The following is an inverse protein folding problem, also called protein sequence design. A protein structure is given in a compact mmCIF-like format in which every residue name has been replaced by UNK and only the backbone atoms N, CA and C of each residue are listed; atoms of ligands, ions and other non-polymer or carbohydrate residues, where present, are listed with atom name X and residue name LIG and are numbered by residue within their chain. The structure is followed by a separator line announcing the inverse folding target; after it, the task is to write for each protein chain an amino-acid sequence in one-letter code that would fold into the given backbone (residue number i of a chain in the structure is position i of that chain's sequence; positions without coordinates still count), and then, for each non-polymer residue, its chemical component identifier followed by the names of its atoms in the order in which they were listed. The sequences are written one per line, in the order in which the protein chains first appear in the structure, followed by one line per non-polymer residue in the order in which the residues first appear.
data_IF_754966869898
#
_entry.id   IF_754966869898
#
_cell.length_a   1.000
_cell.length_b   1.000
_cell.length_c   1.000
_cell.angle_alpha   90.00
_cell.angle_beta   90.00
_cell.angle_gamma   90.00
#
_symmetry.space_group_name_H-M   'P 1'
#
loop_
_entity.id
_entity.type
_entity.pdbx_description
1 polymer ?
#
# COMPACT_ATOMS: atom_id res chain seq x y z
N UNK A 1 13.28 -4.19 -28.24
CA UNK A 1 12.50 -5.56 -27.09
C UNK A 1 10.92 -4.70 -26.98
N UNK A 2 10.70 -3.59 -27.06
CA UNK A 2 8.82 -3.34 -26.22
C UNK A 2 8.51 -3.49 -27.56
N UNK A 3 8.77 -3.45 -28.92
CA UNK A 3 8.23 -3.81 -30.10
C UNK A 3 7.91 -5.14 -30.74
N UNK A 4 8.81 -6.37 -30.04
CA UNK A 4 9.12 -7.81 -29.89
C UNK A 4 7.95 -7.98 -28.94
N UNK A 5 8.08 -7.50 -27.54
CA UNK A 5 7.17 -7.85 -26.66
C UNK A 5 5.76 -7.69 -27.06
N UNK A 6 5.25 -6.41 -27.49
CA UNK A 6 4.06 -5.72 -28.03
C UNK A 6 3.59 -6.96 -29.17
N UNK A 7 4.67 -7.59 -30.06
CA UNK A 7 4.33 -8.14 -31.32
C UNK A 7 3.81 -9.57 -30.87
N UNK A 8 4.68 -10.47 -29.40
CA UNK A 8 4.37 -11.23 -29.01
C UNK A 8 3.45 -11.63 -28.02
N UNK A 9 2.86 -10.33 -27.54
CA UNK A 9 1.98 -10.45 -26.46
C UNK A 9 0.42 -10.45 -27.83
N UNK A 10 0.57 -9.31 -29.10
CA UNK A 10 -0.72 -9.86 -30.16
C UNK A 10 -0.48 -11.60 -30.42
N UNK A 11 0.76 -12.13 -30.99
CA UNK A 11 0.55 -13.63 -31.12
C UNK A 11 -0.23 -14.36 -30.40
N UNK A 12 0.33 -14.58 -29.02
CA UNK A 12 -0.50 -14.94 -27.56
C UNK A 12 -1.91 -14.84 -27.27
N UNK A 13 -2.61 -13.55 -28.02
CA UNK A 13 -3.87 -12.91 -28.48
C UNK A 13 -4.58 -13.14 -29.20
N UNK A 14 -3.64 -13.94 -30.39
CA UNK A 14 -4.39 -14.11 -31.58
C UNK A 14 -4.53 -15.66 -31.19
N UNK A 15 -3.60 -16.36 -30.44
CA UNK A 15 -4.05 -17.89 -30.70
C UNK A 15 -4.99 -17.95 -29.19
N UNK A 16 -5.15 -17.11 -28.44
CA UNK A 16 -6.13 -17.26 -27.17
C UNK A 16 -7.56 -17.04 -28.40
N UNK A 17 -7.99 -16.03 -29.45
CA UNK A 17 -8.99 -15.94 -29.96
C UNK A 17 -9.11 -16.68 -31.40
N UNK A 18 -8.03 -17.59 -31.71
CA UNK A 18 -7.90 -18.67 -32.86
C UNK A 18 -8.51 -19.36 -32.21
N UNK A 19 -9.11 -20.38 -33.93
CA UNK A 19 -9.91 -21.97 -33.69
C UNK A 19 -8.61 -22.83 -33.61
N UNK A 20 -9.56 -23.89 -32.72
CA UNK A 20 -8.82 -25.77 -32.61
C UNK A 20 -8.60 -25.81 -34.13
N UNK A 21 -7.43 -25.85 -34.21
CA UNK A 21 -6.62 -25.73 -35.42
C UNK A 21 -5.43 -25.34 -35.76
N UNK A 22 -5.55 -24.01 -35.41
CA UNK A 22 -4.77 -22.89 -35.91
C UNK A 22 -3.52 -22.95 -35.25
N UNK A 23 -2.40 -23.13 -36.02
CA UNK A 23 -0.80 -22.93 -35.91
C UNK A 23 -0.53 -21.76 -35.64
N UNK A 24 1.45 -21.82 -35.53
CA UNK A 24 1.88 -20.69 -34.98
C UNK A 24 1.88 -19.64 -36.09
N UNK A 25 1.83 -20.11 -37.42
CA UNK A 25 1.95 -18.89 -38.62
C UNK A 25 1.13 -18.28 -38.44
N UNK A 26 -0.11 -18.96 -38.61
CA UNK A 26 -1.72 -18.41 -39.03
C UNK A 26 -1.50 -17.38 -37.20
N UNK A 27 -1.32 -17.48 -36.38
CA UNK A 27 -1.09 -16.17 -35.34
C UNK A 27 -0.58 -15.27 -35.47
N UNK A 28 0.86 -16.02 -36.13
CA UNK A 28 1.49 -13.99 -36.47
C UNK A 28 0.71 -13.55 -37.92
N UNK A 29 0.80 -14.16 -38.66
CA UNK A 29 -0.53 -13.51 -40.01
C UNK A 29 -1.50 -12.65 -38.86
N UNK A 30 -2.35 -13.15 -38.19
CA UNK A 30 -3.14 -12.68 -37.59
C UNK A 30 -2.84 -11.83 -36.70
N UNK A 31 -1.72 -11.65 -35.97
CA UNK A 31 -1.19 -10.73 -35.33
C UNK A 31 -0.24 -9.42 -36.23
N UNK A 32 0.29 -9.50 -36.92
CA UNK A 32 0.49 -8.75 -38.12
C UNK A 32 -0.13 -8.14 -39.26
N UNK A 33 -1.86 -8.35 -39.38
CA UNK A 33 -2.68 -7.82 -40.13
C UNK A 33 -3.28 -6.87 -38.72
N UNK A 34 -3.22 -7.67 -37.12
CA UNK A 34 -4.17 -6.38 -36.52
C UNK A 34 -2.77 -5.00 -36.06
N UNK A 35 -1.82 -5.57 -36.40
CA UNK A 35 -0.93 -4.14 -36.18
C UNK A 35 -1.09 -3.57 -37.08
N UNK A 36 -1.54 -3.78 -38.25
CA UNK A 36 -0.85 -2.95 -39.91
C UNK A 36 -1.90 -2.25 -39.89
N UNK A 37 -3.34 -3.46 -39.97
CA UNK A 37 -4.17 -3.32 -41.09
C UNK A 37 -5.58 -2.62 -39.75
N UNK A 38 -5.45 -3.05 -38.69
CA UNK A 38 -6.15 -2.56 -37.56
C UNK A 38 -5.91 -1.00 -37.45
N UNK A 39 -5.14 -0.46 -37.42
CA UNK A 39 -4.74 1.15 -37.35
C UNK A 39 -5.20 1.85 -38.89
N UNK A 40 -5.13 1.24 -39.50
CA UNK A 40 -5.59 2.55 -41.05
C UNK A 40 -7.04 2.26 -40.78
N UNK A 41 -7.70 0.91 -40.62
CA UNK A 41 -9.09 0.53 -40.37
C UNK A 41 -9.98 1.65 -39.39
N UNK A 42 -9.39 1.55 -38.20
CA UNK A 42 -9.62 2.07 -37.01
C UNK A 42 -9.57 3.73 -37.66
N UNK A 43 -8.82 4.47 -37.90
CA UNK A 43 -8.52 5.55 -38.35
C UNK A 43 -9.44 6.06 -39.28
N UNK A 44 -9.92 5.51 -40.67
CA UNK A 44 -10.89 5.15 -41.71
C UNK A 44 -12.23 5.30 -41.24
N UNK A 45 -12.77 4.25 -40.22
CA UNK A 45 -13.67 4.51 -39.40
C UNK A 45 -14.11 5.11 -38.42
N UNK A 46 -12.73 6.20 -37.71
CA UNK A 46 -13.07 7.55 -37.56
C UNK A 46 -13.72 8.60 -38.25
N UNK A 47 -12.97 8.68 -39.26
CA UNK A 47 -13.27 9.68 -39.93
C UNK A 47 -14.66 10.02 -40.48
N UNK A 48 -15.13 8.53 -41.14
CA UNK A 48 -16.61 8.17 -41.31
C UNK A 48 -17.60 9.07 -40.72
N UNK A 49 -17.22 8.13 -38.81
CA UNK A 49 -18.35 8.65 -37.85
C UNK A 49 -18.07 10.03 -37.34
N UNK A 50 -18.96 11.05 -38.01
CA UNK A 50 -18.75 12.38 -37.94
C UNK A 50 -19.84 12.73 -36.49
N UNK A 51 -20.38 12.36 -35.98
CA UNK A 51 -21.47 12.90 -34.88
C UNK A 51 -21.34 12.14 -33.62
N UNK A 52 -21.03 12.77 -32.69
CA UNK A 52 -20.86 12.85 -30.89
C UNK A 52 -21.06 11.60 -30.50
N UNK A 53 -22.60 11.48 -30.45
CA UNK A 53 -22.78 9.98 -30.08
C UNK A 53 -22.37 8.57 -30.74
N UNK A 54 -22.18 8.69 -31.81
CA UNK A 54 -21.05 7.62 -32.29
C UNK A 54 -19.58 7.82 -32.02
N UNK A 55 -18.75 8.69 -31.60
CA UNK A 55 -17.81 9.08 -31.59
C UNK A 55 -17.64 8.41 -29.88
N UNK A 56 -18.90 8.81 -29.24
CA UNK A 56 -18.60 8.69 -27.85
C UNK A 56 -19.05 7.10 -27.08
N UNK A 57 -19.75 6.68 -28.55
CA UNK A 57 -19.98 5.21 -28.31
C UNK A 57 -19.21 4.22 -28.95
N UNK A 58 -18.03 4.79 -29.96
CA UNK A 58 -16.98 4.03 -29.88
C UNK A 58 -15.91 4.19 -29.07
N UNK A 59 -15.58 5.06 -28.81
CA UNK A 59 -14.44 5.32 -27.31
C UNK A 59 -15.15 4.34 -26.16
N UNK A 60 -16.77 4.50 -25.81
CA UNK A 60 -16.55 3.65 -24.78
C UNK A 60 -16.41 2.16 -25.18
N UNK A 61 -16.83 1.53 -26.24
CA UNK A 61 -16.81 -0.22 -26.84
C UNK A 61 -15.05 0.08 -26.42
N UNK A 62 -14.59 0.67 -26.87
CA UNK A 62 -12.62 0.39 -27.20
C UNK A 62 -12.02 0.58 -25.69
N UNK A 63 -12.66 1.33 -24.35
CA UNK A 63 -11.96 1.45 -23.26
C UNK A 63 -13.20 0.40 -22.08
N UNK A 64 -13.88 -0.43 -22.65
CA UNK A 64 -14.97 -1.50 -22.03
C UNK A 64 -14.89 -2.48 -22.93
N UNK A 65 -14.18 -3.28 -24.03
CA UNK A 65 -14.48 -4.26 -24.59
C UNK A 65 -14.86 -5.36 -23.93
N UNK A 66 -15.56 -6.02 -24.42
CA UNK A 66 -16.14 -7.07 -23.35
C UNK A 66 -16.95 -6.94 -22.03
N UNK A 67 -17.34 -5.72 -21.78
CA UNK A 67 -17.96 -5.31 -20.97
C UNK A 67 -20.12 -5.39 -21.56
N UNK A 68 -20.84 -5.72 -20.27
CA UNK A 68 -22.28 -5.54 -20.76
C UNK A 68 -22.88 -4.44 -21.32
N UNK A 69 -23.91 -4.29 -22.27
CA UNK A 69 -24.50 -3.77 -23.09
C UNK A 69 -25.01 -2.66 -21.98
N UNK A 70 -25.30 -2.99 -21.14
CA UNK A 70 -26.26 -2.17 -20.63
C UNK A 70 -24.88 -0.54 -19.70
N UNK A 71 -23.76 -1.82 -19.32
CA UNK A 71 -22.53 -0.55 -18.66
C UNK A 71 -22.24 -0.04 -19.97
N UNK A 72 -21.90 -0.33 -21.35
CA UNK A 72 -21.50 0.74 -22.63
C UNK A 72 -22.53 1.54 -22.82
N UNK A 73 -23.81 1.48 -22.47
CA UNK A 73 -24.89 2.19 -23.15
C UNK A 73 -24.52 3.58 -22.08
N UNK A 74 -24.62 3.22 -20.68
CA UNK A 74 -24.28 4.05 -19.44
C UNK A 74 -23.08 5.29 -19.64
N UNK A 75 -22.10 4.38 -20.00
CA UNK A 75 -20.66 5.00 -19.64
C UNK A 75 -20.67 5.94 -21.36
N UNK A 76 -21.45 5.44 -22.41
CA UNK A 76 -21.53 6.32 -23.44
C UNK A 76 -22.33 7.83 -22.83
N UNK A 77 -23.48 7.75 -22.44
CA UNK A 77 -24.16 8.89 -21.75
C UNK A 77 -23.41 10.28 -21.03
N UNK A 78 -22.68 8.96 -20.07
CA UNK A 78 -21.61 9.86 -18.85
C UNK A 78 -20.67 10.29 -19.70
N UNK A 79 -20.14 10.11 -21.11
CA UNK A 79 -19.09 10.51 -22.13
C UNK A 79 -19.62 11.47 -22.74
N UNK A 80 -20.82 11.58 -23.25
CA UNK A 80 -21.41 12.93 -23.61
C UNK A 80 -21.69 13.75 -22.81
N UNK A 81 -21.82 13.48 -21.22
CA UNK A 81 -22.47 14.64 -20.50
C UNK A 81 -20.82 15.35 -19.95
N UNK A 82 -19.78 14.74 -20.00
CA UNK A 82 -18.48 15.31 -19.30
C UNK A 82 -18.41 16.19 -20.80
N UNK A 83 -18.52 15.97 -21.95
CA UNK A 83 -18.07 16.61 -23.47
C UNK A 83 -19.01 17.54 -23.54
N UNK A 84 -20.10 17.91 -22.99
CA UNK A 84 -20.95 18.64 -23.67
C UNK A 84 -22.53 19.21 -23.02
N UNK A 85 -23.55 20.07 -22.86
CA UNK A 85 -24.77 19.88 -22.62
C UNK A 85 -25.24 18.50 -23.07
N UNK A 86 -26.12 17.36 -22.83
CA UNK A 86 -26.88 16.87 -23.55
C UNK A 86 -27.84 17.54 -24.62
N UNK A 87 -27.55 17.43 -25.76
CA UNK A 87 -29.06 18.00 -27.17
C UNK A 87 -30.29 17.87 -26.43
N UNK A 88 -31.32 18.90 -26.63
CA UNK A 88 -32.94 18.14 -25.95
C UNK A 88 -33.26 17.59 -27.25
N UNK A 89 -33.36 15.87 -26.86
CA UNK A 89 -33.34 14.94 -27.82
C UNK A 89 -34.70 14.16 -27.87
N UNK A 90 -35.01 13.87 -29.29
CA UNK A 90 -36.03 12.88 -29.82
C UNK A 90 -36.42 12.18 -28.30
N UNK A 91 -37.33 11.97 -28.35
CA UNK A 91 -37.82 10.57 -27.30
C UNK A 91 -37.24 9.41 -27.89
N UNK A 92 -36.73 8.62 -26.91
CA UNK A 92 -35.85 7.55 -26.31
C UNK A 92 -36.58 6.28 -27.20
N UNK A 93 -37.91 6.58 -27.40
CA UNK A 93 -38.29 5.30 -28.40
C UNK A 93 -38.27 5.55 -30.28
N UNK A 94 -37.92 7.09 -30.13
CA UNK A 94 -37.56 7.39 -31.74
C UNK A 94 -35.99 7.16 -32.09
N UNK A 95 -35.21 7.22 -31.04
CA UNK A 95 -33.94 6.70 -31.13
C UNK A 95 -33.53 5.52 -31.66
N UNK A 96 -32.49 5.40 -32.74
CA UNK A 96 -32.11 3.83 -32.99
C UNK A 96 -31.85 3.11 -31.64
N UNK A 97 -32.03 2.03 -31.43
CA UNK A 97 -31.86 0.88 -30.70
C UNK A 97 -30.34 0.71 -30.63
N UNK A 98 -29.60 0.26 -29.73
CA UNK A 98 -27.95 0.26 -29.29
C UNK A 98 -28.01 -0.84 -29.82
N UNK A 99 -28.27 -1.77 -30.16
CA UNK A 99 -27.87 -3.01 -31.30
C UNK A 99 -27.98 -2.11 -32.61
N UNK A 100 -28.66 -1.23 -33.46
CA UNK A 100 -28.62 -0.82 -34.46
C UNK A 100 -27.10 0.14 -34.65
N UNK A 101 -27.32 0.87 -33.36
CA UNK A 101 -26.10 1.79 -32.78
C UNK A 101 -24.25 1.38 -32.94
N UNK A 102 -24.80 -0.34 -32.71
CA UNK A 102 -23.29 -0.87 -32.47
C UNK A 102 -22.73 -1.52 -33.73
N UNK A 103 -23.69 -1.74 -34.54
CA UNK A 103 -23.36 -1.94 -36.20
C UNK A 103 -22.54 -0.95 -36.61
N UNK A 104 -23.24 -0.09 -36.08
CA UNK A 104 -22.60 1.52 -37.17
C UNK A 104 -20.97 1.17 -37.23
N UNK A 105 -20.97 0.89 -35.62
CA UNK A 105 -18.91 1.28 -34.90
C UNK A 105 -18.25 0.31 -34.89
N UNK A 106 -18.68 -0.82 -36.29
CA UNK A 106 -18.50 -2.39 -36.36
C UNK A 106 -18.42 -3.07 -34.77
N UNK A 107 -19.22 -3.29 -33.79
CA UNK A 107 -19.15 -3.56 -32.68
C UNK A 107 -20.55 -4.28 -32.86
N UNK A 108 -20.35 -5.42 -31.69
CA UNK A 108 -21.67 -6.50 -31.76
C UNK A 108 -21.61 -7.16 -30.53
N UNK A 109 -22.98 -7.14 -29.83
CA UNK A 109 -23.22 -7.73 -28.23
C UNK A 109 -23.46 -9.03 -28.88
N UNK A 110 -22.26 -10.05 -27.69
CA UNK A 110 -22.43 -11.02 -27.61
C UNK A 110 -23.83 -11.96 -26.71
N UNK A 111 -24.31 -13.46 -27.23
CA UNK A 111 -24.91 -14.15 -26.87
C UNK A 111 -25.47 -13.85 -25.22
N UNK A 112 -24.47 -13.27 -24.25
CA UNK A 112 -24.25 -12.85 -22.94
C UNK A 112 -24.39 -11.59 -22.28
N UNK A 113 -24.72 -10.96 -23.78
CA UNK A 113 -24.95 -9.36 -23.32
C UNK A 113 -23.59 -8.41 -23.77
N UNK A 114 -22.45 -9.52 -23.51
CA UNK A 114 -21.12 -8.64 -23.78
C UNK A 114 -20.75 -7.53 -25.29
N UNK A 115 -20.16 -6.79 -25.10
CA UNK A 115 -20.10 -5.84 -26.36
C UNK A 115 -18.82 -5.95 -26.81
N UNK A 116 -18.35 -6.40 -28.14
CA UNK A 116 -17.23 -6.31 -28.82
C UNK A 116 -16.97 -5.53 -30.35
N UNK A 117 -15.53 -5.21 -30.23
CA UNK A 117 -15.05 -5.88 -31.80
C UNK A 117 -14.73 -7.20 -31.96
N UNK A 118 -15.20 -7.55 -33.41
CA UNK A 118 -14.99 -8.46 -33.91
C UNK A 118 -12.76 -9.00 -34.07
N UNK A 119 -12.79 -7.95 -34.82
CA UNK A 119 -11.43 -8.28 -35.13
C UNK A 119 -10.47 -7.83 -34.14
N UNK A 120 -9.50 -8.64 -34.22
CA UNK A 120 -8.63 -8.64 -32.90
C UNK A 120 -7.69 -6.97 -32.54
N UNK A 121 -7.78 -7.02 -31.68
CA UNK A 121 -6.87 -5.42 -30.94
C UNK A 121 -7.34 -4.48 -31.33
N UNK A 122 -8.40 -4.19 -32.07
CA UNK A 122 -9.50 -3.13 -33.02
C UNK A 122 -10.03 -2.00 -31.87
N UNK A 123 -10.41 -2.82 -30.79
CA UNK A 123 -10.07 -1.63 -29.35
C UNK A 123 -9.34 -0.87 -29.39
N UNK A 124 -7.81 -1.18 -28.84
CA UNK A 124 -6.74 -0.78 -29.05
C UNK A 124 -6.29 0.04 -30.40
N UNK A 125 -6.61 -0.03 -31.34
CA UNK A 125 -6.25 0.74 -32.30
C UNK A 125 -7.15 2.04 -32.43
N UNK A 126 -8.18 1.58 -31.85
CA UNK A 126 -9.11 2.81 -31.88
C UNK A 126 -8.99 3.80 -30.37
N UNK A 127 -8.47 3.16 -29.46
CA UNK A 127 -8.35 4.36 -28.00
C UNK A 127 -7.00 4.81 -28.57
N UNK A 128 -5.93 4.18 -29.30
CA UNK A 128 -4.60 4.83 -29.19
C UNK A 128 -4.77 5.64 -30.58
N UNK A 129 -6.04 5.71 -31.54
CA UNK A 129 -6.09 6.85 -32.72
C UNK A 129 -6.81 8.15 -31.68
N UNK A 130 -7.78 7.69 -30.99
CA UNK A 130 -8.47 8.62 -30.52
C UNK A 130 -7.06 9.50 -29.43
N UNK A 131 -6.37 8.89 -28.47
CA UNK A 131 -5.72 9.34 -27.74
C UNK A 131 -4.45 10.43 -27.90
N UNK A 132 -3.94 10.01 -29.65
CA UNK A 132 -3.03 10.17 -30.02
C UNK A 132 -3.30 11.43 -31.02
N UNK A 133 -3.97 10.97 -31.57
CA UNK A 133 -4.95 12.40 -32.66
C UNK A 133 -6.02 13.59 -32.36
N UNK A 134 -6.15 12.97 -30.64
CA UNK A 134 -7.24 14.17 -30.13
C UNK A 134 -7.05 14.50 -28.43
N UNK A 135 -5.77 15.20 -28.62
CA UNK A 135 -5.06 15.45 -27.04
C UNK A 135 -6.06 15.82 -26.23
N UNK A 136 -6.73 16.67 -26.41
CA UNK A 136 -7.57 17.48 -25.66
C UNK A 136 -8.70 16.82 -24.73
N UNK A 137 -8.89 15.52 -25.34
CA UNK A 137 -9.80 14.56 -24.62
C UNK A 137 -9.15 13.84 -23.60
N UNK A 138 -8.35 13.58 -23.44
CA UNK A 138 -7.36 12.88 -22.27
C UNK A 138 -7.83 13.34 -20.93
N UNK A 139 -7.92 14.41 -20.70
CA UNK A 139 -8.40 15.18 -19.21
C UNK A 139 -9.49 14.38 -18.78
N UNK A 140 -10.55 14.51 -20.24
CA UNK A 140 -11.99 14.15 -19.80
C UNK A 140 -12.31 13.37 -19.77
N UNK A 141 -11.44 12.11 -20.65
CA UNK A 141 -11.40 10.70 -20.81
C UNK A 141 -10.71 10.05 -19.16
N UNK A 142 -9.54 10.63 -18.35
CA UNK A 142 -9.49 10.28 -16.98
C UNK A 142 -10.84 10.62 -16.10
N UNK A 143 -11.68 11.74 -16.18
CA UNK A 143 -12.66 12.04 -15.76
C UNK A 143 -13.73 11.35 -15.78
N UNK A 144 -14.11 10.79 -16.79
CA UNK A 144 -15.17 9.84 -17.63
C UNK A 144 -14.90 8.57 -16.66
N UNK A 145 -13.56 8.32 -17.03
CA UNK A 145 -13.06 6.35 -16.51
C UNK A 145 -12.97 6.55 -14.47
N UNK A 146 -13.21 7.59 -14.03
CA UNK A 146 -13.67 8.10 -12.46
C UNK A 146 -15.09 7.73 -12.81
N UNK A 147 -15.69 8.50 -13.00
CA UNK A 147 -17.41 8.14 -13.42
C UNK A 147 -17.67 6.78 -13.78
N UNK A 148 -17.03 6.13 -14.67
CA UNK A 148 -17.72 4.35 -14.71
C UNK A 148 -17.01 3.86 -13.80
N UNK A 149 -16.00 4.07 -13.05
CA UNK A 149 -15.51 3.33 -11.83
C UNK A 149 -16.62 3.36 -10.86
N UNK A 150 -17.26 4.38 -10.49
CA UNK A 150 -18.00 4.88 -9.73
C UNK A 150 -19.55 3.88 -9.73
N UNK A 151 -19.95 3.81 -10.79
CA UNK A 151 -21.19 3.28 -11.18
C UNK A 151 -21.85 1.90 -10.51
N UNK A 152 -22.99 2.28 -9.87
CA UNK A 152 -23.56 1.25 -8.96
C UNK A 152 -24.20 0.69 -10.14
N UNK A 153 -23.93 -0.31 -10.92
CA UNK A 153 -24.39 -1.29 -11.68
C UNK A 153 -23.96 -2.44 -11.60
N UNK A 154 -24.98 -3.67 -11.69
CA UNK A 154 -24.78 -4.90 -11.43
C UNK A 154 -23.44 -5.85 -12.21
N UNK A 155 -23.68 -4.92 -13.23
CA UNK A 155 -22.66 -5.49 -14.28
C UNK A 155 -21.37 -4.64 -14.24
N UNK A 156 -20.76 -3.93 -13.34
CA UNK A 156 -19.71 -2.94 -13.42
C UNK A 156 -19.05 -4.14 -12.01
N UNK A 157 -18.35 -4.71 -12.48
CA UNK A 157 -17.96 -5.81 -11.17
C UNK A 157 -16.25 -5.36 -11.19
N UNK A 158 -15.47 -5.63 -10.52
CA UNK A 158 -14.28 -5.78 -10.37
C UNK A 158 -13.34 -5.81 -11.64
N UNK A 159 -13.58 -7.01 -12.49
CA UNK A 159 -12.84 -7.13 -13.84
C UNK A 159 -12.65 -5.91 -14.89
N UNK A 160 -14.28 -5.20 -15.11
CA UNK A 160 -14.54 -4.14 -15.68
C UNK A 160 -13.83 -2.97 -15.51
N UNK A 161 -13.60 -2.79 -14.17
CA UNK A 161 -13.31 -1.77 -13.47
C UNK A 161 -11.51 -1.41 -13.74
N UNK A 162 -10.95 -2.25 -13.42
CA UNK A 162 -9.73 -2.77 -13.14
C UNK A 162 -9.00 -2.88 -14.70
N UNK A 163 -10.08 -3.62 -15.82
CA UNK A 163 -9.41 -3.34 -17.07
C UNK A 163 -9.85 -2.08 -17.67
N UNK A 164 -10.63 -0.97 -17.23
CA UNK A 164 -10.71 0.09 -17.37
C UNK A 164 -9.68 1.04 -16.91
N UNK A 165 -9.63 0.80 -16.10
CA UNK A 165 -8.43 1.58 -15.55
C UNK A 165 -7.17 1.14 -15.73
N UNK A 166 -6.62 -0.34 -16.04
CA UNK A 166 -5.39 -0.96 -17.17
C UNK A 166 -5.30 0.43 -18.20
N UNK A 167 -6.14 0.55 -18.69
CA UNK A 167 -6.14 0.89 -20.78
C UNK A 167 -6.16 2.15 -20.06
N UNK A 168 -6.76 2.97 -19.04
CA UNK A 168 -6.29 4.11 -19.58
C UNK A 168 -5.01 4.54 -18.42
N UNK A 169 -4.28 4.04 -17.78
CA UNK A 169 -3.07 3.69 -17.02
C UNK A 169 -2.23 3.46 -18.39
N UNK A 170 -2.25 2.53 -19.41
CA UNK A 170 -1.82 1.70 -20.44
C UNK A 170 -1.60 3.19 -21.37
N UNK A 171 -2.74 4.28 -21.90
CA UNK A 171 -2.70 5.01 -22.69
C UNK A 171 -1.51 6.13 -22.17
N UNK A 172 -1.42 6.66 -20.81
CA UNK A 172 -0.86 7.99 -20.30
C UNK A 172 0.41 7.49 -20.20
N UNK A 173 0.85 6.13 -20.07
CA UNK A 173 2.40 5.52 -19.99
C UNK A 173 2.75 5.41 -21.62
N UNK A 174 2.36 4.81 -22.19
CA UNK A 174 2.40 4.60 -23.64
C UNK A 174 2.71 6.14 -24.10
N UNK A 175 2.10 7.39 -24.27
CA UNK A 175 2.36 8.43 -24.68
C UNK A 175 3.50 9.13 -23.63
N UNK A 176 4.06 8.45 -23.05
CA UNK A 176 5.07 8.99 -21.85
C UNK A 176 4.40 10.19 -21.14
N UNK A 177 3.11 10.47 -20.31
CA UNK A 177 2.07 11.26 -19.92
C UNK A 177 2.47 10.94 -18.27
N UNK A 178 3.34 10.23 -18.07
CA UNK A 178 3.11 9.94 -16.40
C UNK A 178 2.81 10.55 -15.76
N UNK A 179 3.17 12.04 -15.52
CA UNK A 179 2.64 13.28 -14.73
C UNK A 179 1.53 12.88 -14.78
N UNK A 180 0.63 13.14 -16.08
CA UNK A 180 -0.77 12.99 -16.21
C UNK A 180 -1.51 12.11 -15.17
N UNK A 181 -0.68 10.70 -15.47
CA UNK A 181 -1.79 9.57 -15.01
C UNK A 181 -1.20 10.33 -13.52
N UNK A 182 -0.69 10.57 -12.78
CA UNK A 182 -0.07 11.14 -11.44
C UNK A 182 -1.24 11.82 -11.14
N UNK A 183 -1.61 13.25 -11.68
CA UNK A 183 -2.42 14.15 -11.43
C UNK A 183 -4.07 13.28 -11.27
N UNK A 184 -4.57 12.02 -12.33
CA UNK A 184 -5.26 11.83 -11.98
C UNK A 184 -5.47 10.33 -11.06
N UNK A 185 -4.84 10.33 -10.62
CA UNK A 185 -4.28 9.47 -9.36
C UNK A 185 -4.76 10.11 -8.15
N UNK A 186 -4.22 11.13 -8.12
CA UNK A 186 -4.35 11.85 -6.91
C UNK A 186 -5.63 12.67 -7.16
N UNK A 187 -6.36 13.04 -8.16
CA UNK A 187 -7.84 13.57 -8.11
C UNK A 187 -8.52 12.60 -8.15
N UNK A 188 -8.25 11.15 -7.85
CA UNK A 188 -9.15 10.33 -7.67
C UNK A 188 -9.24 9.66 -6.23
N UNK A 189 -8.49 9.88 -5.62
CA UNK A 189 -7.97 10.26 -4.23
C UNK A 189 -8.12 11.23 -3.36
N UNK A 190 -8.61 12.13 -4.04
CA UNK A 190 -9.24 13.77 -3.27
C UNK A 190 -10.71 13.56 -2.72
N UNK A 191 -11.06 14.24 -1.46
CA UNK A 191 -12.27 14.57 -1.27
C UNK A 191 -13.12 13.00 -0.73
N UNK A 192 -14.57 13.10 -0.91
CA UNK A 192 -15.19 12.14 -0.24
C UNK A 192 -15.43 10.67 -1.28
N UNK A 193 -13.83 10.50 -1.18
CA UNK A 193 -13.75 9.53 -2.45
C UNK A 193 -14.68 7.84 -2.14
N UNK A 194 -15.32 7.34 -2.94
CA UNK A 194 -15.60 5.49 -3.13
C UNK A 194 -14.89 4.69 -3.05
N UNK A 195 -14.99 3.80 -2.30
CA UNK A 195 -14.09 2.65 -2.11
C UNK A 195 -13.52 1.99 -3.49
N UNK A 196 -14.08 1.74 -4.96
CA UNK A 196 -13.75 1.37 -6.04
C UNK A 196 -13.15 2.29 -6.16
N UNK A 197 -13.25 3.83 -6.32
CA UNK A 197 -12.28 5.02 -6.97
C UNK A 197 -10.98 5.13 -6.07
N UNK A 198 -10.82 4.58 -5.04
CA UNK A 198 -9.71 3.93 -4.31
C UNK A 198 -9.23 3.00 -4.75
N UNK A 199 -9.33 1.53 -4.82
CA UNK A 199 -9.07 0.64 -5.14
C UNK A 199 -8.30 0.85 -7.02
N UNK A 200 -9.57 1.60 -7.52
CA UNK A 200 -8.91 2.29 -8.92
C UNK A 200 -7.41 3.00 -8.87
N UNK A 201 -6.95 3.98 -8.00
CA UNK A 201 -6.25 4.69 -7.80
C UNK A 201 -5.07 3.73 -7.26
N UNK A 202 -4.94 2.95 -6.91
CA UNK A 202 -3.95 1.95 -6.53
C UNK A 202 -3.84 0.75 -7.20
N UNK A 203 -4.89 0.83 -8.29
CA UNK A 203 -4.66 0.01 -9.42
C UNK A 203 -3.75 0.56 -10.76
N UNK A 204 -3.87 2.19 -10.71
CA UNK A 204 -3.16 3.18 -11.46
C UNK A 204 -1.74 2.84 -10.88
N UNK A 205 -1.55 2.96 -10.09
CA UNK A 205 -0.09 3.37 -9.52
C UNK A 205 0.22 2.17 -9.84
N UNK A 206 -0.18 0.85 -9.24
CA UNK A 206 0.57 -0.40 -9.40
C UNK A 206 0.86 -0.93 -11.07
N UNK A 207 0.26 -0.01 -12.09
CA UNK A 207 0.59 -0.40 -13.37
C UNK A 207 1.78 0.93 -13.60
N UNK A 208 1.74 1.94 -13.30
CA UNK A 208 2.83 2.73 -13.23
C UNK A 208 4.18 2.51 -12.69
N UNK A 209 3.98 1.33 -11.29
CA UNK A 209 5.26 1.29 -10.89
C UNK A 209 6.21 -0.52 -11.46
N UNK A 210 5.14 -0.99 -12.33
CA UNK A 210 5.14 -2.13 -13.39
C UNK A 210 5.48 -2.03 -14.35
N UNK A 211 5.61 -0.54 -14.86
CA UNK A 211 6.21 0.26 -16.18
C UNK A 211 7.44 0.22 -16.30
N UNK A 212 8.07 -0.45 -17.58
CA UNK A 212 10.00 -0.58 -17.56
C UNK A 212 10.27 0.67 -17.13
N UNK A 213 9.51 1.83 -18.21
CA UNK A 213 10.04 2.89 -18.58
C UNK A 213 9.78 4.21 -17.51
N UNK A 214 8.81 3.56 -17.02
CA UNK A 214 8.03 4.97 -16.03
C UNK A 214 8.25 4.50 -14.28
N UNK A 215 8.61 3.45 -14.22
CA UNK A 215 8.55 2.70 -12.67
C UNK A 215 9.68 3.89 -11.81
N UNK A 216 10.63 4.42 -12.23
CA UNK A 216 11.73 5.35 -11.67
C UNK A 216 10.76 6.80 -10.94
N UNK A 217 10.40 7.24 -12.50
CA UNK A 217 9.16 8.18 -11.99
C UNK A 217 8.33 7.95 -10.93
N UNK A 218 7.58 7.17 -10.88
CA UNK A 218 6.54 6.51 -10.31
C UNK A 218 7.28 6.53 -8.94
N UNK A 219 7.97 5.99 -8.44
CA UNK A 219 8.64 5.85 -7.56
C UNK A 219 9.11 7.42 -6.99
N UNK A 220 9.38 7.96 -7.70
CA UNK A 220 9.69 9.08 -7.06
C UNK A 220 8.78 10.26 -6.52
N UNK A 221 7.73 10.03 -7.44
CA UNK A 221 6.29 10.64 -7.38
C UNK A 221 5.75 10.46 -5.94
N UNK A 222 5.61 9.06 -5.69
CA UNK A 222 5.14 8.80 -4.27
C UNK A 222 6.45 9.01 -3.34
N UNK A 223 7.30 9.06 -3.38
CA UNK A 223 8.36 9.56 -2.25
C UNK A 223 7.78 10.77 -2.03
N UNK A 224 7.74 11.67 -3.32
CA UNK A 224 7.44 13.29 -2.89
C UNK A 224 5.93 13.23 -2.13
N UNK A 225 4.87 12.98 -2.40
CA UNK A 225 3.73 12.33 -1.88
C UNK A 225 3.72 12.26 -0.15
N UNK A 226 4.73 11.32 -0.30
CA UNK A 226 4.50 10.59 1.31
C UNK A 226 5.54 11.61 1.95
N UNK A 227 6.27 12.13 1.38
CA UNK A 227 7.38 13.60 2.02
C UNK A 227 6.49 14.51 2.20
N UNK A 228 5.30 14.85 1.57
CA UNK A 228 4.84 16.35 1.53
C UNK A 228 3.74 16.16 2.77
N UNK A 229 3.96 17.57 3.44
CA UNK A 229 3.25 17.72 5.01
C UNK A 229 1.99 18.08 4.73
N UNK A 230 1.86 18.34 3.48
CA UNK A 230 0.09 18.65 3.24
C UNK A 230 -0.90 17.30 2.68
N UNK A 231 -0.16 16.13 2.38
CA UNK A 231 -0.85 15.27 1.70
C UNK A 231 -1.90 14.95 2.71
N UNK A 232 -3.20 14.83 1.78
CA UNK A 232 -5.10 15.14 1.98
C UNK A 232 -5.48 13.88 2.35
N UNK A 233 -6.23 13.79 3.14
CA UNK A 233 -7.03 12.46 2.63
C UNK A 233 -7.46 10.78 2.39
N UNK A 234 -7.56 10.61 1.47
CA UNK A 234 -7.54 9.23 1.20
C UNK A 234 -6.62 9.15 0.26
N UNK A 235 -5.45 9.84 -0.30
CA UNK A 235 -4.31 9.28 -0.67
C UNK A 235 -3.61 9.11 0.03
N UNK A 236 -3.26 8.88 1.11
CA UNK A 236 -2.60 8.60 2.20
C UNK A 236 -2.84 6.89 2.10
N UNK A 237 -4.27 6.76 2.40
CA UNK A 237 -4.31 5.33 1.90
C UNK A 237 -4.18 4.54 0.97
N UNK A 238 -4.38 4.86 -0.31
CA UNK A 238 -4.18 4.26 -1.96
C UNK A 238 -2.22 4.01 -1.51
N UNK A 239 -1.35 5.64 -0.71
CA UNK A 239 -0.06 5.15 -1.09
C UNK A 239 0.81 4.42 0.70
N UNK A 240 0.00 4.11 1.88
CA UNK A 240 -0.31 2.94 2.28
C UNK A 240 -0.08 1.60 1.67
N UNK A 241 -0.89 1.63 1.07
CA UNK A 241 -1.24 0.14 0.15
C UNK A 241 -0.51 -0.48 -0.90
N UNK A 242 0.01 0.62 -1.96
CA UNK A 242 1.18 0.81 -2.50
C UNK A 242 2.10 0.31 -2.19
N UNK A 243 2.71 1.01 -0.93
CA UNK A 243 3.89 0.95 -0.24
C UNK A 243 3.73 -0.71 0.47
N UNK A 244 2.88 -1.01 1.17
CA UNK A 244 3.04 -2.33 1.93
C UNK A 244 3.12 -3.53 0.60
N UNK A 245 2.11 -3.66 -0.38
CA UNK A 245 1.64 -4.63 -0.94
C UNK A 245 2.36 -4.32 -2.21
N UNK A 246 2.78 -3.64 -3.01
CA UNK A 246 4.03 -3.35 -3.96
C UNK A 246 5.28 -3.40 -4.36
N UNK A 247 5.66 -2.03 -3.48
CA UNK A 247 6.80 -1.82 -3.26
C UNK A 247 7.23 -2.62 -1.95
N UNK A 248 6.93 -2.82 -0.73
CA UNK A 248 7.80 -3.81 -0.02
C UNK A 248 8.25 -5.07 -0.57
N UNK A 249 7.57 -5.25 -1.52
CA UNK A 249 7.95 -6.73 -2.84
C UNK A 249 9.35 -6.55 -3.39
N UNK A 250 9.00 -5.15 -3.92
CA UNK A 250 10.41 -4.98 -4.60
C UNK A 250 11.53 -4.14 -4.30
N UNK A 251 10.89 -3.87 -3.85
CA UNK A 251 11.87 -2.46 -3.24
C UNK A 251 11.33 -2.00 -1.62
N UNK A 252 11.84 -3.03 -0.60
CA UNK A 252 11.51 -2.78 0.68
C UNK A 252 11.86 -1.63 1.40
N UNK A 253 13.74 -1.45 1.22
CA UNK A 253 14.15 -0.04 1.56
C UNK A 253 13.49 1.22 1.28
N UNK A 254 13.05 0.83 0.31
CA UNK A 254 12.35 2.15 -0.52
C UNK A 254 10.71 2.77 0.26
N UNK A 255 9.91 1.71 0.29
CA UNK A 255 8.52 0.91 1.56
C UNK A 255 9.30 1.75 2.82
N UNK A 256 9.87 1.00 3.20
CA UNK A 256 10.07 1.49 4.80
C UNK A 256 10.41 3.13 4.71
N UNK A 257 10.70 3.50 4.21
CA UNK A 257 11.02 5.12 3.70
C UNK A 257 9.71 5.56 4.05
N UNK A 258 8.80 5.59 3.29
CA UNK A 258 7.85 5.77 2.15
C UNK A 258 6.91 5.70 3.63
N UNK A 259 6.30 4.39 4.05
CA UNK A 259 5.64 3.81 5.55
C UNK A 259 6.06 4.71 6.60
N UNK A 260 7.42 4.91 6.88
CA UNK A 260 7.69 5.94 8.02
C UNK A 260 7.13 7.40 7.82
N UNK A 261 7.19 7.78 6.68
CA UNK A 261 6.96 9.38 6.27
C UNK A 261 5.14 9.28 6.86
N UNK A 262 4.56 8.42 5.99
CA UNK A 262 3.13 7.95 6.19
C UNK A 262 3.03 8.33 7.85
N UNK A 263 3.28 7.14 8.50
CA UNK A 263 2.99 6.80 9.96
C UNK A 263 3.38 7.45 11.01
N UNK A 264 4.60 8.73 10.56
CA UNK A 264 4.50 10.05 11.42
C UNK A 264 3.72 10.90 11.69
N UNK A 265 2.55 10.98 10.13
CA UNK A 265 2.03 11.73 10.53
C UNK A 265 0.60 11.10 10.42
N UNK A 266 0.20 10.37 10.75
CA UNK A 266 -1.24 9.45 10.41
C UNK A 266 -1.56 10.29 11.96
N UNK A 267 -3.24 10.58 11.81
CA UNK A 267 -4.08 10.86 13.17
C UNK A 267 -5.42 9.82 12.60
N UNK A 268 -5.83 9.70 13.95
CA UNK A 268 -7.56 9.20 14.20
C UNK A 268 -7.27 7.79 13.34
N UNK A 269 -6.12 6.96 13.13
CA UNK A 269 -5.75 5.43 12.51
C UNK A 269 -4.71 5.53 13.44
N UNK A 270 -4.42 3.63 12.75
CA UNK A 270 -2.89 3.11 13.08
C UNK A 270 -2.59 2.36 12.04
N UNK A 271 -3.01 2.46 10.61
CA UNK A 271 -2.67 1.93 8.70
C UNK A 271 -1.77 1.89 8.94
N UNK A 272 -1.16 3.05 8.76
CA UNK A 272 0.15 3.83 8.43
C UNK A 272 1.36 3.22 8.84
N UNK A 273 1.41 3.26 10.54
CA UNK A 273 1.74 2.24 11.00
C UNK A 273 2.07 0.76 11.42
N UNK A 274 0.43 0.47 11.61
CA UNK A 274 0.62 -0.84 11.39
C UNK A 274 1.70 -1.75 10.05
N UNK A 275 0.80 -0.96 9.27
CA UNK A 275 2.38 -1.42 7.56
C UNK A 275 3.13 -1.51 7.67
N UNK A 276 4.07 -0.34 8.21
CA UNK A 276 5.26 -0.21 8.75
C UNK A 276 5.69 -1.52 9.71
N UNK A 277 5.50 -1.63 10.32
CA UNK A 277 5.67 -2.50 11.61
C UNK A 277 5.42 -4.13 10.72
N UNK A 278 4.18 -4.17 9.77
CA UNK A 278 4.57 -5.64 9.75
C UNK A 278 5.81 -5.79 8.58
N UNK A 279 5.96 -4.49 7.88
CA UNK A 279 6.68 -4.67 6.58
C UNK A 279 8.31 -4.95 7.78
N UNK A 280 8.52 -4.39 8.87
CA UNK A 280 9.90 -5.07 9.70
C UNK A 280 9.57 -5.76 10.32
N UNK A 281 8.19 -6.90 10.83
CA UNK A 281 8.57 -7.91 10.82
C UNK A 281 9.17 -8.69 10.31
N UNK A 282 8.74 -8.56 8.69
CA UNK A 282 9.35 -9.38 7.88
C UNK A 282 10.50 -9.18 7.51
N UNK A 283 11.56 -8.55 8.14
CA UNK A 283 13.04 -8.34 7.66
C UNK A 283 13.77 -7.63 9.24
N UNK A 284 14.36 -8.66 9.60
CA UNK A 284 15.41 -8.04 10.34
C UNK A 284 16.42 -6.71 10.35
N UNK A 285 16.77 -6.75 8.94
CA UNK A 285 17.62 -5.34 8.68
C UNK A 285 16.43 -4.39 8.29
N UNK A 286 15.46 -4.61 8.26
CA UNK A 286 14.96 -3.42 8.18
C UNK A 286 13.88 -2.73 8.97
N UNK A 287 13.94 -3.62 10.48
CA UNK A 287 13.78 -3.40 11.67
C UNK A 287 14.51 -2.69 12.42
N UNK A 288 16.16 -3.33 12.15
CA UNK A 288 17.55 -2.04 12.78
C UNK A 288 17.36 -0.62 11.84
N UNK A 289 17.12 -0.70 10.51
CA UNK A 289 17.27 0.41 9.94
C UNK A 289 15.88 1.59 10.27
N UNK A 290 14.98 0.86 10.64
CA UNK A 290 13.70 1.75 11.65
C UNK A 290 14.25 1.86 12.62
N UNK A 291 14.82 1.36 13.59
CA UNK A 291 15.69 1.85 14.92
C UNK A 291 16.48 2.42 14.78
N UNK A 292 17.34 2.39 13.96
CA UNK A 292 18.68 3.47 14.12
C UNK A 292 18.07 4.83 13.50
N UNK A 293 16.92 4.83 12.30
CA UNK A 293 16.66 6.08 12.01
C UNK A 293 15.51 6.51 12.90
N UNK A 294 14.93 6.38 13.83
CA UNK A 294 14.33 6.69 14.82
C UNK A 294 15.16 7.41 15.96
N UNK A 295 16.42 6.70 16.74
CA UNK A 295 17.29 7.15 17.66
C UNK A 295 18.45 8.00 17.00
N UNK A 296 18.00 8.57 15.66
CA UNK A 296 18.95 10.23 14.51
C UNK A 296 17.91 10.77 14.40
N UNK A 297 16.69 10.43 14.62
CA UNK A 297 15.33 11.82 14.04
C UNK A 297 15.15 12.92 15.71
N UNK A 298 14.75 14.10 15.35
CA UNK A 298 13.71 14.68 16.31
C UNK A 298 12.89 13.65 17.03
N UNK A 299 12.76 13.18 18.29
CA UNK A 299 11.87 12.62 18.95
C UNK A 299 10.24 12.32 19.82
N UNK A 300 9.82 13.30 18.47
CA UNK A 300 8.89 13.90 18.92
C UNK A 300 7.85 12.69 19.32
N UNK A 301 6.38 13.30 19.61
CA UNK A 301 6.03 11.84 20.38
C UNK A 301 5.00 11.02 19.44
N UNK A 302 5.24 11.59 18.02
CA UNK A 302 4.74 10.77 17.13
C UNK A 302 6.00 9.76 16.45
N UNK A 303 7.20 9.71 16.62
CA UNK A 303 8.23 9.06 16.53
C UNK A 303 8.43 8.26 17.71
N UNK A 304 8.05 8.47 18.77
CA UNK A 304 7.84 7.54 19.53
C UNK A 304 6.92 6.46 19.99
N UNK A 305 5.98 7.35 19.18
CA UNK A 305 4.70 6.36 19.46
C UNK A 305 4.86 5.14 18.04
N UNK A 306 5.50 5.36 16.75
CA UNK A 306 6.29 4.53 15.86
C UNK A 306 7.48 3.38 16.79
N UNK A 307 7.71 4.08 17.53
CA UNK A 307 9.21 3.21 18.42
C UNK A 307 8.32 2.33 19.14
N UNK A 308 7.72 2.58 19.87
CA UNK A 308 7.17 1.78 21.10
C UNK A 308 6.07 0.61 20.39
N UNK A 309 5.38 0.71 19.66
CA UNK A 309 4.71 -0.43 18.57
C UNK A 309 5.77 -0.86 17.76
N UNK A 310 7.22 -0.69 17.37
CA UNK A 310 8.22 -1.42 16.60
C UNK A 310 9.00 -1.93 17.51
N UNK A 311 8.91 -1.78 18.73
CA UNK A 311 10.40 -2.28 19.86
C UNK A 311 9.26 -3.54 20.80
N UNK A 312 8.62 -4.42 20.30
CA UNK A 312 7.99 -5.93 20.08
C UNK A 312 9.24 -6.71 20.71
N UNK A 313 9.18 -7.09 22.06
CA UNK A 313 10.07 -7.85 23.05
C UNK A 313 10.03 -9.32 21.88
N UNK A 314 9.17 -9.39 21.46
CA UNK A 314 9.07 -11.18 20.72
C UNK A 314 10.06 -11.17 19.48
N UNK A 315 9.62 -9.97 18.31
CA UNK A 315 10.44 -9.37 17.44
C UNK A 315 11.79 -9.17 17.29
N UNK A 316 12.33 -8.83 18.54
CA UNK A 316 13.35 -8.29 18.89
C UNK A 316 14.74 -8.94 19.12
N UNK A 317 13.93 -10.41 19.96
CA UNK A 317 14.38 -11.66 20.63
C UNK A 317 14.27 -12.84 19.53
N UNK A 318 13.29 -13.03 18.44
CA UNK A 318 13.75 -13.95 17.86
C UNK A 318 14.49 -14.17 16.75
N UNK A 319 14.99 -15.12 17.06
CA UNK A 319 16.22 -16.22 16.23
C UNK A 319 15.44 -16.99 15.12
N UNK A 320 16.16 -16.42 13.84
CA UNK A 320 15.89 -17.34 12.33
C UNK A 320 17.09 -18.17 12.10
N UNK A 321 16.71 -19.51 12.28
CA UNK A 321 17.85 -20.35 12.12
C UNK A 321 19.32 -20.13 13.08
N UNK A 322 20.77 -20.14 12.42
CA UNK A 322 21.72 -19.58 13.34
C UNK A 322 21.83 -18.41 13.18
N UNK A 323 21.20 -17.59 12.55
CA UNK A 323 21.50 -15.69 13.30
C UNK A 323 21.16 -15.55 14.40
N UNK A 324 21.69 -14.55 14.91
CA UNK A 324 21.35 -13.95 16.46
C UNK A 324 20.65 -13.01 16.56
N UNK A 325 19.74 -12.51 17.61
CA UNK A 325 18.40 -12.28 17.77
C UNK A 325 18.82 -10.53 17.00
N UNK A 326 18.08 -9.65 17.41
CA UNK A 326 18.07 -8.08 16.52
C UNK A 326 18.92 -7.83 18.01
N UNK A 327 17.99 -7.78 19.82
CA UNK A 327 18.84 -7.21 20.52
C UNK A 327 20.21 -7.83 20.85
N UNK A 328 20.82 -8.70 20.35
CA UNK A 328 22.02 -9.04 20.35
C UNK A 328 22.95 -8.32 19.88
N UNK A 329 22.22 -7.23 18.76
CA UNK A 329 23.35 -6.21 18.09
C UNK A 329 23.77 -5.35 19.20
N UNK A 330 25.25 -4.54 19.00
CA UNK A 330 25.74 -3.44 19.96
C UNK A 330 24.79 -2.18 19.22
N UNK A 331 24.71 -2.21 18.01
CA UNK A 331 23.82 -1.32 17.56
C UNK A 331 22.60 -1.05 17.70
N UNK A 332 21.87 -2.02 17.87
CA UNK A 332 20.60 -2.13 18.10
C UNK A 332 19.98 -1.76 19.64
N UNK A 333 20.83 -2.25 20.37
CA UNK A 333 20.60 -1.89 21.75
C UNK A 333 20.64 -0.41 21.91
N UNK A 334 21.80 0.01 21.38
CA UNK A 334 22.19 1.96 21.49
C UNK A 334 20.66 2.71 21.03
N UNK A 335 20.65 2.28 20.38
CA UNK A 335 19.30 2.88 19.89
C UNK A 335 18.01 2.40 19.96
N UNK A 336 17.37 1.26 20.77
CA UNK A 336 17.08 1.19 21.96
C UNK A 336 16.86 1.64 23.01
N UNK A 337 17.83 1.81 23.40
CA UNK A 337 18.23 2.56 24.83
C UNK A 337 18.13 4.42 24.91
N UNK A 338 18.67 4.55 23.51
CA UNK A 338 17.83 5.98 23.12
C UNK A 338 16.41 6.16 22.80
N UNK A 339 15.85 5.56 22.27
CA UNK A 339 14.28 5.35 22.25
C UNK A 339 13.70 5.44 23.38
N UNK A 340 13.98 4.06 24.03
CA UNK A 340 13.31 4.36 25.30
C UNK A 340 13.73 5.43 26.20
N UNK A 341 15.04 5.81 26.55
CA UNK A 341 15.29 7.17 27.10
C UNK A 341 14.39 8.48 26.93
N UNK A 342 14.07 8.67 25.65
CA UNK A 342 12.78 9.78 25.20
C UNK A 342 11.56 9.44 25.64
N UNK A 343 11.26 8.09 25.32
CA UNK A 343 9.46 7.55 25.82
C UNK A 343 9.65 8.25 27.03
N UNK A 344 10.70 7.52 27.95
CA UNK A 344 10.35 7.26 29.34
C UNK A 344 10.32 9.33 30.38
N UNK A 345 11.21 9.93 29.01
CA UNK A 345 11.57 11.11 29.88
C UNK A 345 10.33 12.22 29.06
N UNK A 346 10.05 12.18 27.67
CA UNK A 346 9.01 13.24 27.10
C UNK A 346 7.45 12.44 26.96
N UNK A 347 6.76 11.56 27.08
CA UNK A 347 5.47 10.94 26.84
C UNK A 347 4.91 10.77 27.90
N UNK A 348 4.04 10.79 28.35
CA UNK A 348 3.22 10.47 29.86
C UNK A 348 3.22 9.13 30.01
N UNK A 349 3.48 8.22 31.36
CA UNK A 349 3.08 7.15 31.70
C UNK A 349 2.35 6.67 31.00
N UNK A 350 0.87 6.93 30.95
CA UNK A 350 0.04 5.68 30.14
C UNK A 350 0.39 5.35 28.76
N UNK A 351 1.33 5.88 28.20
CA UNK A 351 1.76 6.06 26.88
C UNK A 351 2.49 5.30 26.83
N UNK A 352 3.79 4.95 27.34
CA UNK A 352 4.73 3.70 27.08
C UNK A 352 4.53 2.78 27.79
N UNK A 353 3.48 3.00 29.46
CA UNK A 353 3.54 1.98 30.26
C UNK A 353 3.32 -0.28 29.56
N UNK A 354 2.00 0.24 28.64
CA UNK A 354 1.51 -0.99 27.88
C UNK A 354 2.67 -1.53 27.34
N UNK A 355 3.77 -0.63 26.53
CA UNK A 355 4.45 -1.56 25.87
C UNK A 355 5.61 -2.27 26.79
N UNK A 356 6.03 -1.22 27.78
CA UNK A 356 7.00 -1.43 29.13
C UNK A 356 6.62 -3.19 30.15
N UNK A 357 5.14 -2.93 30.22
CA UNK A 357 4.44 -4.30 29.99
C UNK A 357 4.06 -5.41 30.02
N UNK A 358 4.49 -5.08 27.95
CA UNK A 358 4.40 -6.35 27.59
C UNK A 358 6.43 -7.03 27.48
N UNK A 359 6.84 -5.95 27.32
CA UNK A 359 8.24 -6.70 28.09
C UNK A 359 8.69 -7.46 29.19
N UNK A 360 8.27 -6.88 30.40
CA UNK A 360 7.96 -7.74 31.68
C UNK A 360 7.52 -9.12 31.26
N UNK A 361 6.52 -9.07 30.85
CA UNK A 361 5.66 -10.50 30.28
C UNK A 361 6.60 -11.23 29.62
N UNK A 362 7.57 -10.41 28.59
CA UNK A 362 8.08 -11.35 27.97
C UNK A 362 9.39 -11.71 28.57
N UNK A 363 9.86 -11.15 29.31
CA UNK A 363 11.15 -11.50 30.22
C UNK A 363 10.82 -12.55 31.37
N UNK A 364 9.48 -12.54 32.06
CA UNK A 364 8.95 -13.29 33.00
C UNK A 364 8.36 -15.36 31.72
N UNK A 365 8.10 -14.83 30.53
CA UNK A 365 8.12 -15.91 29.74
C UNK A 365 8.71 -17.01 29.63
N UNK A 366 9.94 -17.09 30.29
CA UNK A 366 11.31 -17.89 30.23
C UNK A 366 12.05 -17.84 28.87
N UNK A 367 12.56 -16.51 28.92
CA UNK A 367 13.14 -16.39 27.01
C UNK A 367 14.60 -16.29 27.71
N UNK A 368 15.31 -17.09 29.01
CA UNK A 368 16.66 -16.94 29.35
C UNK A 368 17.55 -15.51 29.08
N UNK A 369 18.30 -15.80 28.82
CA UNK A 369 19.26 -14.25 28.66
C UNK A 369 18.82 -13.38 27.92
N UNK A 370 17.60 -13.24 26.78
CA UNK A 370 17.30 -11.92 26.43
C UNK A 370 16.67 -11.39 27.28
N UNK A 371 15.63 -12.57 28.10
CA UNK A 371 14.55 -11.32 29.52
C UNK A 371 15.15 -10.80 30.13
N UNK A 372 16.92 -11.11 30.64
CA UNK A 372 17.73 -10.29 31.28
C UNK A 372 18.23 -8.84 30.88
N UNK A 373 18.61 -8.99 29.26
CA UNK A 373 19.01 -7.63 28.40
C UNK A 373 18.12 -6.89 27.74
N UNK A 374 16.79 -7.27 27.93
CA UNK A 374 15.44 -6.32 27.76
C UNK A 374 15.35 -5.65 29.34
N UNK A 375 15.98 -6.32 30.28
CA UNK A 375 15.84 -5.46 31.50
C UNK A 375 16.84 -4.49 31.31
N UNK A 376 17.82 -4.74 31.10
CA UNK A 376 18.94 -4.11 31.13
C UNK A 376 18.97 -2.94 29.83
N UNK A 377 18.13 -3.00 29.00
CA UNK A 377 17.88 -1.77 27.80
C UNK A 377 17.38 -0.91 28.88
N UNK A 378 15.95 -1.38 29.19
CA UNK A 378 15.19 -0.60 29.97
C UNK A 378 15.56 -0.04 31.20
N UNK A 379 16.46 -0.18 32.04
CA UNK A 379 16.94 0.17 33.42
C UNK A 379 18.16 1.15 32.27
N UNK A 380 18.76 0.63 31.62
CA UNK A 380 20.32 1.83 31.44
C UNK A 380 19.41 2.88 30.40
N UNK A 381 18.12 2.96 30.23
CA UNK A 381 17.65 3.73 29.26
C UNK A 381 17.24 5.02 30.42
N UNK A 382 16.73 4.41 31.30
CA UNK A 382 16.06 5.01 32.58
C UNK A 382 16.75 5.71 33.57
N UNK A 383 18.67 5.20 33.54
CA UNK A 383 19.16 5.42 34.22
C UNK A 383 20.03 7.18 33.47
N UNK A 384 19.77 6.98 32.20
CA UNK A 384 20.13 8.42 31.74
C UNK A 384 18.75 9.36 31.17
N UNK A 385 18.05 9.51 32.13
CA UNK A 385 16.78 10.34 32.66
C UNK A 385 17.30 11.27 33.48
N UNK A 386 18.46 11.72 33.43
CA UNK A 386 18.69 12.81 34.32
C UNK A 386 18.25 13.33 35.65
N UNK A 387 17.57 14.58 35.79
CA UNK A 387 16.40 14.80 36.65
C UNK A 387 15.50 14.43 37.24
N UNK A 388 14.98 13.67 36.44
CA UNK A 388 13.87 12.72 36.67
C UNK A 388 13.98 10.54 37.10
N UNK A 389 15.07 10.82 36.78
CA UNK A 389 15.57 9.18 36.97
C UNK A 389 14.64 8.55 38.41
N UNK A 390 14.74 8.93 39.09
CA UNK A 390 14.31 8.68 40.70
C UNK A 390 12.35 8.34 40.36
N UNK A 391 12.13 9.03 39.87
CA UNK A 391 10.36 9.27 39.47
C UNK A 391 10.23 8.09 38.13
N UNK A 392 11.22 7.98 36.85
CA UNK A 392 11.44 7.05 36.27
C UNK A 392 11.45 5.77 37.01
N UNK A 393 12.56 5.39 37.38
CA UNK A 393 12.60 3.87 38.15
C UNK A 393 11.52 3.78 38.84
N UNK A 394 10.58 4.72 39.56
CA UNK A 394 9.52 4.17 40.62
C UNK A 394 8.11 3.84 39.79
N UNK A 395 8.01 5.02 38.51
CA UNK A 395 7.05 4.22 37.44
C UNK A 395 7.13 2.94 37.44
N UNK A 396 8.78 2.51 36.76
CA UNK A 396 8.95 1.62 36.14
C UNK A 396 8.77 0.08 36.85
N UNK A 397 9.45 0.43 38.60
CA UNK A 397 9.05 -0.68 39.43
C UNK A 397 7.29 -0.88 39.67
N UNK A 398 6.53 0.29 39.88
CA UNK A 398 4.87 -0.06 39.96
C UNK A 398 4.42 -0.58 38.88
N UNK A 399 5.09 -0.57 37.57
CA UNK A 399 4.37 -0.93 36.41
C UNK A 399 5.01 -2.17 36.38
N UNK A 400 5.64 -2.79 36.19
CA UNK A 400 6.31 -4.41 36.69
C UNK A 400 5.26 -4.98 37.88
N UNK A 401 5.51 -4.39 38.84
CA UNK A 401 4.46 -4.98 39.66
C UNK A 401 2.83 -5.14 39.37
N UNK A 402 2.76 -4.42 38.70
CA UNK A 402 1.48 -4.61 38.28
C UNK A 402 1.16 -5.44 37.12
N UNK A 403 2.23 -5.42 36.12
CA UNK A 403 2.43 -6.74 35.07
C UNK A 403 2.77 -7.94 35.91
N UNK A 404 2.73 -7.98 37.04
CA UNK A 404 3.24 -9.26 37.95
C UNK A 404 1.76 -9.97 37.93
N UNK A 405 0.93 -9.32 38.42
CA UNK A 405 -0.63 -9.69 38.42
C UNK A 405 -1.15 -10.33 37.08
N UNK A 406 -0.63 -10.14 35.98
CA UNK A 406 -1.21 -10.69 34.57
C UNK A 406 -0.28 -10.91 33.85
N UNK A 407 0.48 -12.09 34.91
CA UNK A 407 2.08 -12.22 33.94
C UNK A 407 1.83 -13.72 33.54
N UNK A 408 1.92 -13.87 31.92
CA UNK A 408 1.54 -15.39 31.26
C UNK A 408 2.65 -16.57 32.15
N UNK A 409 3.46 -15.78 32.28
CA UNK A 409 4.31 -17.35 33.17
C UNK A 409 4.31 -17.71 34.58
N UNK A 410 3.11 -17.17 35.26
CA UNK A 410 2.86 -17.49 36.42
C UNK A 410 3.32 -16.56 37.18
N UNK A 411 2.74 -16.41 38.81
CA UNK A 411 2.91 -15.49 39.66
C UNK A 411 4.36 -15.93 39.99
N UNK A 412 5.15 -16.78 40.22
CA UNK A 412 6.21 -16.91 40.58
C UNK A 412 7.30 -16.78 40.17
N UNK A 413 7.29 -17.20 38.49
CA UNK A 413 8.11 -16.24 37.77
C UNK A 413 8.30 -14.69 37.76
N UNK A 414 6.92 -14.25 37.43
CA UNK A 414 7.18 -12.91 37.41
C UNK A 414 7.13 -12.18 38.66
N UNK A 415 6.99 -12.66 39.58
CA UNK A 415 7.85 -12.24 41.08
C UNK A 415 9.41 -11.72 40.91
N UNK A 416 10.12 -12.93 40.16
CA UNK A 416 11.19 -13.20 39.97
C UNK A 416 11.87 -12.07 39.09
N UNK A 417 11.10 -11.73 37.89
CA UNK A 417 11.23 -10.90 36.66
C UNK A 417 11.23 -9.20 37.60
N UNK A 418 9.88 -9.48 38.69
CA UNK A 418 10.50 -7.87 39.39
C UNK A 418 11.17 -7.57 39.88
N UNK A 419 11.81 -8.84 40.81
CA UNK A 419 12.99 -8.48 41.57
C UNK A 419 14.40 -8.73 41.31
N UNK A 420 14.59 -9.05 40.25
CA UNK A 420 15.63 -8.87 39.21
C UNK A 420 15.72 -7.41 38.86
N UNK A 421 14.58 -7.25 38.03
CA UNK A 421 14.35 -5.65 38.07
C UNK A 421 15.03 -4.70 38.63
N UNK A 422 14.15 -4.62 40.20
CA UNK A 422 14.35 -4.06 41.14
C UNK A 422 15.94 -4.25 41.85
N UNK A 423 16.26 -5.42 41.49
CA UNK A 423 18.31 -5.58 41.59
C UNK A 423 18.82 -4.52 41.04
N UNK A 424 18.32 -4.57 39.57
CA UNK A 424 18.93 -3.90 38.32
C UNK A 424 18.81 -2.72 38.72
N UNK A 425 17.73 -1.85 39.34
CA UNK A 425 17.50 -0.86 39.45
C UNK A 425 18.13 -0.10 40.40
N UNK A 426 18.44 -0.67 41.47
CA UNK A 426 19.33 -0.92 43.31
C UNK A 426 20.20 -0.19 42.30
N UNK A 427 21.33 -1.23 41.81
CA UNK A 427 22.44 -1.40 41.14
C UNK A 427 22.74 0.19 40.53
N UNK A 428 21.79 0.11 39.48
CA UNK A 428 21.84 1.09 38.68
C UNK A 428 21.91 2.56 39.23
N UNK A 429 21.33 2.84 40.92
CA UNK A 429 21.33 4.20 41.79
C UNK A 429 22.36 4.15 42.63
N UNK A 430 23.27 2.83 42.22
CA UNK A 430 24.34 2.71 43.18
C UNK A 430 23.95 1.94 44.78
N UNK A 431 23.19 1.75 44.84
CA UNK A 431 22.55 1.15 46.08
C UNK A 431 22.82 -0.60 46.14
N UNK A 432 24.38 -1.10 47.17
CA UNK A 432 24.42 -2.14 47.13
C UNK A 432 23.17 -3.05 47.68
N UNK A 433 23.41 -4.32 47.08
CA UNK A 433 22.33 -4.83 47.27
C UNK A 433 22.16 -5.52 48.91
N UNK A 434 21.62 -5.66 49.94
CA UNK A 434 21.09 -5.87 50.88
C UNK A 434 21.57 -6.68 50.81
N UNK A 435 22.54 -7.86 51.27
CA UNK A 435 23.08 -9.01 51.35
C UNK A 435 21.83 -9.90 52.42
N UNK A 436 21.41 -11.02 51.71
CA UNK A 436 20.36 -11.75 52.07
C UNK A 436 20.79 -12.10 53.77
N UNK A 437 19.73 -11.87 54.59
CA UNK A 437 20.66 -12.04 56.03
C UNK A 437 21.01 -13.77 56.20
N UNK A 438 22.00 -14.23 56.18
CA UNK A 438 22.20 -15.91 56.29
C UNK A 438 21.23 -16.15 57.65
N UNK A 439 20.64 -16.96 57.53
CA UNK A 439 19.60 -18.18 58.66
C UNK A 439 20.55 -18.41 59.32
N UNK A 440 20.74 -18.05 60.55
CA UNK A 440 22.09 -18.55 61.61
C UNK A 440 21.17 -19.64 61.96
N UNK A 441 21.71 -21.11 62.08
CA UNK A 441 21.05 -22.04 62.45
C UNK A 441 21.02 -22.02 64.23
N UNK A 442 19.79 -21.63 64.43
CA UNK A 442 19.47 -22.02 66.17
C UNK A 442 20.53 -22.82 66.77
N UNK A 443 20.90 -22.06 67.69
CA UNK A 443 21.61 -23.14 68.76
C UNK A 443 20.93 -24.00 69.31
N UNK A 444 21.31 -25.32 69.01
CA UNK A 444 20.44 -26.11 70.20
C UNK A 444 21.62 -25.95 71.44
N UNK A 445 20.75 -25.80 72.90
CA UNK A 445 21.99 -26.19 74.18
C UNK A 445 20.71 -27.32 74.78
N UNK A 446 21.43 -27.53 75.74
CA UNK A 446 20.88 -29.09 76.24
C UNK A 446 20.07 -29.24 77.06
#
# INVERSE_FOLDING_TARGET
MREIAEFADLVRRAREAGQPGDGFGQWCEAAGRARDDGRREAAALVTKLREAPQRALLISVSMLHGAHADVIHRATEYLLSALGPASEGDSPLRQRDLAERLIEISATTAPNGQVRFQRLDFDSAVRTHFWDHMPDLRPHLGAWAASVVELNDPHVVTVVRDGLVERVAGEYLRTGRADGLGTLIEGWSTGTTSRPLLEAAVHALTRGLADPVHARDFREQIYQWCANRSLKGELAQVLVRVCADVLATSHPDQALVRLYHLARRERGTTRARQALCDLVARSRRLHRMLLDRLARSDLSPAHLGIFLQASDPELLTFRRGTSHALIDEQSAQRSLTICWQAALTGLPPRQWQAEARRWFHWASAGTGSHGGLLLDLIVSAAQQCAEKRGEVFALMYACARDAERTGPGGAARAAETTGLLLHKISAAQGIAPATRPETSPRGTRP
#
